data_IF_290310283902
#
_entry.id   IF_290310283902
#
_cell.length_a   1.000
_cell.length_b   1.000
_cell.length_c   1.000
_cell.angle_alpha   90.00
_cell.angle_beta   90.00
_cell.angle_gamma   90.00
#
_symmetry.space_group_name_H-M   'P 1'
#
loop_
_entity.id
_entity.type
_entity.pdbx_description
1 polymer ?
#
# COMPACT_ATOMS: atom_id res chain seq x y z
N UNK A 1 2.43 -4.07 32.88
CA UNK A 1 2.08 -3.85 31.36
C UNK A 1 1.96 -2.58 31.08
N UNK A 2 1.73 -1.82 32.16
CA UNK A 2 1.31 0.17 32.40
C UNK A 2 2.23 0.56 32.38
N UNK A 3 3.48 -0.01 33.25
CA UNK A 3 4.78 0.68 33.42
C UNK A 3 5.96 0.64 32.41
N UNK A 4 5.70 0.06 31.26
CA UNK A 4 6.38 -0.23 29.88
C UNK A 4 6.07 0.31 28.95
N UNK A 5 5.19 1.58 29.43
CA UNK A 5 4.70 2.27 27.66
C UNK A 5 3.62 1.62 26.85
N UNK A 6 3.18 0.60 27.40
CA UNK A 6 2.47 -0.21 26.89
C UNK A 6 1.11 0.70 26.28
N UNK A 7 0.99 1.13 24.99
CA UNK A 7 0.10 1.83 24.33
C UNK A 7 -1.15 1.16 23.96
N UNK A 8 -2.37 2.27 24.06
CA UNK A 8 -3.47 1.44 24.17
C UNK A 8 -4.05 0.04 23.39
N UNK A 9 -3.27 -0.75 23.34
CA UNK A 9 -3.12 -1.90 22.12
C UNK A 9 -3.69 -3.17 23.20
N UNK A 10 -3.09 -2.88 24.43
CA UNK A 10 -3.38 -3.77 25.53
C UNK A 10 -4.98 -3.94 26.45
N UNK A 11 -5.87 -2.98 25.83
CA UNK A 11 -7.04 -2.18 26.58
C UNK A 11 -7.91 -3.03 25.15
N UNK A 12 -7.57 -2.78 23.92
CA UNK A 12 -7.80 -3.25 23.12
C UNK A 12 -8.25 -4.87 22.67
N UNK A 13 -7.58 -5.84 22.79
CA UNK A 13 -7.54 -7.11 22.88
C UNK A 13 -8.84 -7.93 23.54
N UNK A 14 -8.73 -7.31 25.02
CA UNK A 14 -9.55 -8.19 25.81
C UNK A 14 -11.32 -7.91 25.45
N UNK A 15 -11.12 -6.36 25.30
CA UNK A 15 -12.68 -5.96 24.70
C UNK A 15 -13.13 -6.40 23.11
N UNK A 16 -12.17 -7.01 22.55
CA UNK A 16 -12.06 -7.04 21.00
C UNK A 16 -12.59 -9.00 21.31
N UNK A 17 -12.11 -9.67 22.21
CA UNK A 17 -12.04 -11.38 22.42
C UNK A 17 -13.17 -11.43 23.79
N UNK A 18 -13.96 -10.51 23.57
CA UNK A 18 -14.71 -10.86 25.12
C UNK A 18 -16.56 -10.65 24.14
N UNK A 19 -17.07 -11.97 24.61
CA UNK A 19 -18.37 -12.46 24.40
C UNK A 19 -19.27 -11.22 24.58
N UNK A 20 -19.22 -11.09 25.86
CA UNK A 20 -20.20 -10.23 26.51
C UNK A 20 -19.88 -9.04 26.43
N UNK A 21 -20.03 -7.85 26.29
CA UNK A 21 -20.25 -6.16 26.20
C UNK A 21 -20.15 -5.36 27.54
N UNK A 22 -20.44 -6.15 28.52
CA UNK A 22 -20.81 -6.00 30.20
C UNK A 22 -19.46 -6.30 30.95
N UNK A 23 -18.93 -7.53 30.42
CA UNK A 23 -17.42 -8.39 30.71
C UNK A 23 -16.27 -7.18 29.97
N UNK A 24 -16.59 -6.77 28.91
CA UNK A 24 -15.99 -5.53 28.45
C UNK A 24 -15.87 -4.27 28.81
N UNK A 25 -16.78 -3.61 29.76
CA UNK A 25 -17.42 -2.30 30.13
C UNK A 25 -16.85 -2.63 31.37
N UNK A 26 -16.23 -3.81 32.05
CA UNK A 26 -15.88 -3.96 33.28
C UNK A 26 -14.29 -3.66 33.34
N UNK A 27 -13.77 -4.65 32.66
CA UNK A 27 -12.46 -4.65 32.11
C UNK A 27 -11.84 -2.75 31.97
N UNK A 28 -12.44 -2.59 30.89
CA UNK A 28 -12.25 -1.18 30.63
C UNK A 28 -12.37 -0.29 31.62
N UNK A 29 -13.62 -0.35 32.35
CA UNK A 29 -13.57 0.85 33.31
C UNK A 29 -12.26 0.49 34.54
N UNK A 30 -11.94 -0.85 34.86
CA UNK A 30 -10.63 -0.82 36.20
C UNK A 30 -9.18 -0.51 35.33
N UNK A 31 -9.40 -0.53 33.97
CA UNK A 31 -8.20 -0.34 33.68
C UNK A 31 -8.35 1.39 33.37
N UNK A 32 -9.49 1.96 33.70
CA UNK A 32 -9.00 3.69 33.92
C UNK A 32 -8.98 3.96 35.29
N UNK A 33 -9.61 3.17 36.45
CA UNK A 33 -9.88 3.40 37.85
C UNK A 33 -7.99 3.17 38.39
N UNK A 34 -7.16 2.44 37.81
CA UNK A 34 -6.06 1.98 37.62
C UNK A 34 -5.11 3.38 37.25
N UNK A 35 -5.14 3.37 36.04
CA UNK A 35 -4.71 4.57 35.24
C UNK A 35 -4.69 5.97 36.67
N UNK A 36 -5.85 6.05 36.75
CA UNK A 36 -6.61 7.06 37.84
C UNK A 36 -5.68 7.32 39.02
N UNK A 37 -5.57 5.95 40.01
CA UNK A 37 -5.11 5.54 41.00
C UNK A 37 -3.32 5.63 40.53
N UNK A 38 -3.13 5.32 40.00
CA UNK A 38 -1.36 5.79 39.64
C UNK A 38 -0.78 6.75 39.47
N UNK A 39 -2.26 7.71 38.66
CA UNK A 39 -1.58 9.49 38.79
C UNK A 39 -1.50 9.85 39.85
N UNK A 40 -2.48 9.11 40.64
CA UNK A 40 -2.81 9.79 41.78
C UNK A 40 -1.32 9.38 42.84
N UNK A 41 -1.02 8.55 43.01
CA UNK A 41 0.06 8.08 43.37
C UNK A 41 1.18 8.51 43.26
N UNK A 42 1.52 8.80 41.76
CA UNK A 42 2.75 9.88 41.47
C UNK A 42 2.63 11.02 42.14
N UNK A 43 1.71 11.75 42.30
CA UNK A 43 1.40 13.03 43.27
C UNK A 43 1.37 13.21 44.85
N UNK A 44 1.69 11.59 45.13
CA UNK A 44 0.85 11.92 46.43
C UNK A 44 1.97 12.62 47.63
N UNK A 45 3.13 13.03 46.88
CA UNK A 45 4.17 13.91 47.96
C UNK A 45 3.49 15.43 47.58
N UNK A 46 2.71 15.54 47.03
CA UNK A 46 2.25 17.18 46.78
C UNK A 46 1.35 16.96 47.67
N UNK A 47 1.84 17.62 48.82
CA UNK A 47 0.81 18.65 49.94
C UNK A 47 0.53 19.79 50.38
N UNK A 48 -0.58 20.65 50.93
CA UNK A 48 -0.45 22.02 51.44
C UNK A 48 0.15 21.82 52.36
N UNK A 49 0.18 23.30 52.75
CA UNK A 49 0.55 23.52 54.03
C UNK A 49 0.60 22.74 55.64
N UNK A 50 -1.07 22.24 55.01
CA UNK A 50 -1.64 21.46 56.41
C UNK A 50 -1.12 19.88 55.80
N UNK A 51 -0.63 19.58 55.09
CA UNK A 51 0.08 17.96 54.53
C UNK A 51 -1.37 17.71 53.78
N UNK A 52 -2.01 18.03 53.37
CA UNK A 52 -3.10 17.39 52.74
C UNK A 52 -2.88 17.71 51.32
N UNK A 53 -3.28 16.09 50.99
CA UNK A 53 -2.80 15.97 49.46
C UNK A 53 -3.30 17.20 48.28
N UNK A 54 -2.52 17.44 47.16
CA UNK A 54 -3.05 18.21 46.47
C UNK A 54 -3.96 18.14 45.22
N UNK A 55 -3.42 16.53 44.96
CA UNK A 55 -4.37 15.92 43.70
C UNK A 55 -4.93 14.72 44.12
N UNK A 56 -6.28 14.87 44.22
CA UNK A 56 -7.26 14.02 44.61
C UNK A 56 -8.24 13.53 43.77
N UNK A 57 -8.72 12.72 43.68
CA UNK A 57 -9.88 12.08 43.02
C UNK A 57 -11.37 12.49 43.80
N UNK A 58 -11.86 13.27 42.84
CA UNK A 58 -13.25 13.78 43.75
C UNK A 58 -14.42 13.60 42.45
N UNK A 59 -15.35 12.54 42.65
CA UNK A 59 -16.20 11.94 41.79
C UNK A 59 -16.03 11.69 40.44
N UNK A 60 -17.07 11.65 39.49
CA UNK A 60 -16.79 10.89 38.30
C UNK A 60 -16.95 12.07 37.52
N UNK A 61 -16.69 11.50 36.09
CA UNK A 61 -17.13 13.02 35.35
C UNK A 61 -18.12 12.29 34.79
N UNK A 62 -19.23 12.90 33.67
CA UNK A 62 -20.16 12.36 33.10
C UNK A 62 -20.29 11.54 32.49
N UNK A 63 -21.16 10.50 32.35
CA UNK A 63 -21.50 8.40 32.02
C UNK A 63 -21.14 9.00 30.35
N UNK A 64 -20.27 8.46 29.89
CA UNK A 64 -20.38 8.40 27.93
C UNK A 64 -20.31 7.30 27.44
N UNK A 65 -20.99 6.97 26.47
CA UNK A 65 -20.84 5.97 25.71
C UNK A 65 -19.99 5.61 24.44
N UNK A 66 -19.15 4.76 24.89
CA UNK A 66 -18.45 4.19 23.70
C UNK A 66 -18.53 3.07 22.58
N UNK A 67 -18.73 3.31 21.21
CA UNK A 67 -19.04 2.38 20.60
C UNK A 67 -17.37 1.08 20.08
N UNK A 68 -17.47 -0.11 20.58
CA UNK A 68 -16.15 -1.06 20.37
C UNK A 68 -16.83 -2.43 19.63
N UNK A 69 -15.94 -3.14 19.70
CA UNK A 69 -16.23 -4.26 18.72
C UNK A 69 -17.39 -5.24 19.39
N UNK A 70 -17.62 -5.16 20.81
CA UNK A 70 -18.23 -5.52 21.48
C UNK A 70 -19.57 -4.97 21.72
N UNK A 71 -19.95 -3.85 20.99
CA UNK A 71 -21.05 -3.05 21.05
C UNK A 71 -21.02 -1.71 21.70
N UNK A 72 -21.92 -0.93 22.27
CA UNK A 72 -21.84 -0.07 22.98
C UNK A 72 -21.81 -0.12 24.67
N UNK A 73 -20.63 0.26 25.21
CA UNK A 73 -20.51 0.26 26.42
C UNK A 73 -20.45 1.64 26.84
N UNK A 74 -21.09 1.40 28.09
CA UNK A 74 -21.24 2.84 29.09
C UNK A 74 -19.95 2.80 30.36
N UNK A 75 -19.46 4.22 30.37
CA UNK A 75 -18.00 4.18 30.94
C UNK A 75 -18.32 5.68 31.88
N UNK A 76 -17.91 5.44 33.17
CA UNK A 76 -17.78 6.60 33.72
C UNK A 76 -16.08 6.84 34.29
N UNK A 77 -15.46 7.59 33.64
CA UNK A 77 -14.34 8.05 34.20
C UNK A 77 -14.45 8.86 35.41
N UNK A 78 -13.26 8.44 36.51
CA UNK A 78 -13.12 9.33 37.78
C UNK A 78 -12.23 10.29 37.51
N UNK A 79 -12.78 11.34 38.19
CA UNK A 79 -12.32 12.78 37.84
C UNK A 79 -11.01 13.25 38.97
N UNK A 80 -9.72 13.54 38.52
CA UNK A 80 -8.86 14.00 39.24
C UNK A 80 -9.18 15.43 39.16
N UNK A 81 -9.40 15.97 40.89
CA UNK A 81 -8.73 17.49 41.00
C UNK A 81 -7.42 17.66 41.23
N UNK A 82 -6.65 18.87 40.81
CA UNK A 82 -5.35 19.48 41.34
C UNK A 82 -5.89 20.58 41.89
N UNK A 83 -5.92 21.02 42.99
CA UNK A 83 -6.14 21.69 44.28
C UNK A 83 -5.14 22.67 44.31
N UNK A 84 -3.54 23.19 43.47
CA UNK A 84 -3.14 24.10 42.95
C UNK A 84 -3.17 25.22 42.76
N UNK A 85 -2.63 26.50 43.81
CA UNK A 85 -3.74 27.47 43.74
C UNK A 85 -2.68 28.42 42.39
N UNK A 86 -1.76 28.11 42.16
CA UNK A 86 -0.85 28.80 41.21
C UNK A 86 -1.63 28.86 39.53
N UNK A 87 -1.96 29.64 39.30
CA UNK A 87 -1.80 29.84 37.54
C UNK A 87 -0.88 29.14 37.03
N UNK A 88 -0.89 28.19 36.03
CA UNK A 88 0.52 27.71 35.29
C UNK A 88 0.73 26.08 36.36
N UNK A 89 0.72 25.74 37.43
CA UNK A 89 1.09 24.89 37.87
C UNK A 89 -0.34 23.57 38.04
N UNK A 90 -0.94 23.99 37.32
CA UNK A 90 -2.33 23.35 37.90
C UNK A 90 -2.43 21.90 36.49
N UNK A 91 -1.91 20.78 36.85
CA UNK A 91 -2.16 19.87 35.97
C UNK A 91 -3.16 19.21 35.19
N UNK A 92 -3.52 19.36 34.16
CA UNK A 92 -4.83 18.76 34.22
C UNK A 92 -4.68 17.41 33.75
N UNK A 93 -5.33 16.29 34.58
CA UNK A 93 -5.40 14.82 33.82
C UNK A 93 -5.69 14.55 32.71
N UNK A 94 -5.46 13.69 31.75
CA UNK A 94 -5.59 13.23 30.40
C UNK A 94 -5.56 12.28 30.67
N UNK A 95 -6.58 10.74 30.89
CA UNK A 95 -6.50 9.64 30.37
C UNK A 95 -5.85 9.39 29.14
N UNK A 96 -5.38 8.42 28.94
CA UNK A 96 -4.29 8.16 28.05
C UNK A 96 -5.54 7.01 27.29
N UNK A 97 -6.08 5.94 28.29
CA UNK A 97 -6.89 4.73 27.77
C UNK A 97 -8.44 5.76 27.55
N UNK A 98 -8.81 6.44 27.80
CA UNK A 98 -10.25 7.48 27.32
C UNK A 98 -9.76 8.83 27.54
N UNK A 99 -9.20 9.11 26.47
CA UNK A 99 -9.14 10.76 25.59
C UNK A 99 -10.39 11.39 25.46
N UNK A 100 -10.20 12.67 25.89
CA UNK A 100 -11.34 13.54 25.58
C UNK A 100 -11.87 13.52 23.97
N UNK A 101 -13.11 12.97 23.97
CA UNK A 101 -14.15 13.10 22.30
C UNK A 101 -13.67 11.23 21.68
N UNK A 102 -13.39 10.39 22.47
CA UNK A 102 -13.50 9.17 21.82
C UNK A 102 -14.54 8.62 22.12
N UNK A 103 -15.28 8.29 21.07
CA UNK A 103 -16.64 8.05 20.74
C UNK A 103 -16.56 6.29 19.92
N UNK A 104 -15.65 6.02 19.79
CA UNK A 104 -15.14 4.42 18.79
C UNK A 104 -13.82 4.40 19.53
N UNK A 105 -13.68 2.75 19.39
CA UNK A 105 -12.70 2.28 19.98
C UNK A 105 -11.41 2.31 18.77
N UNK A 106 -10.12 2.50 18.91
CA UNK A 106 -9.53 2.51 17.66
C UNK A 106 -9.52 1.30 16.50
N UNK A 107 -9.75 -0.23 17.00
CA UNK A 107 -10.16 -1.10 16.18
C UNK A 107 -11.26 -0.65 15.05
N UNK A 108 -12.53 0.17 15.63
CA UNK A 108 -13.38 0.33 14.94
C UNK A 108 -13.09 1.84 13.88
N UNK A 109 -12.23 2.34 13.72
CA UNK A 109 -11.70 3.55 13.73
C UNK A 109 -10.64 3.01 12.32
N UNK A 110 -9.95 2.03 12.71
CA UNK A 110 -9.45 0.98 11.73
C UNK A 110 -9.95 0.15 10.81
N UNK A 111 -11.33 -0.34 11.22
CA UNK A 111 -11.92 -0.86 10.50
C UNK A 111 -13.17 -0.22 9.27
N UNK A 112 -13.16 0.63 9.49
CA UNK A 112 -13.71 1.92 8.74
C UNK A 112 -13.56 1.82 7.36
N UNK A 113 -12.22 2.36 7.45
CA UNK A 113 -11.57 2.65 6.15
C UNK A 113 -11.43 0.94 4.94
N UNK A 114 -10.98 0.45 6.08
CA UNK A 114 -11.03 -0.89 5.33
C UNK A 114 -12.45 -1.57 4.88
N UNK A 115 -13.37 -1.39 5.64
CA UNK A 115 -15.10 -1.57 4.88
C UNK A 115 -14.98 -0.44 3.65
N UNK A 116 -15.00 0.57 3.81
CA UNK A 116 -14.82 1.73 2.32
C UNK A 116 -13.95 1.05 1.32
N UNK A 117 -12.73 0.73 1.87
CA UNK A 117 -11.44 0.22 0.23
C UNK A 117 -12.17 -1.11 -0.07
N UNK A 118 -12.44 -1.68 0.53
CA UNK A 118 -13.48 -3.12 0.23
C UNK A 118 -15.00 -3.20 -0.24
N UNK A 119 -15.40 -2.05 -0.48
CA UNK A 119 -16.34 -1.63 -1.33
C UNK A 119 -17.86 -1.55 -1.11
N UNK A 120 -17.57 -1.38 0.24
CA UNK A 120 -19.51 -0.78 0.84
C UNK A 120 -19.05 0.41 0.41
N UNK A 121 -20.57 0.69 0.13
CA UNK A 121 -20.97 2.49 -0.21
C UNK A 121 -20.89 3.41 0.81
N UNK A 122 -21.39 4.39 1.14
CA UNK A 122 -21.59 5.13 2.32
C UNK A 122 -22.42 5.35 2.68
N UNK A 123 -23.56 4.87 1.66
CA UNK A 123 -25.11 4.47 2.19
C UNK A 123 -25.29 3.45 2.94
N UNK A 124 -24.31 2.22 2.64
CA UNK A 124 -24.73 0.62 3.52
C UNK A 124 -24.27 0.63 4.75
N UNK A 125 -23.06 1.60 4.61
CA UNK A 125 -22.09 1.73 6.28
C UNK A 125 -23.36 1.53 7.61
N UNK A 126 -24.18 1.81 7.41
CA UNK A 126 -25.05 1.68 8.48
C UNK A 126 -25.56 -0.05 8.96
N UNK A 127 -26.32 -0.32 7.88
CA UNK A 127 -26.73 -1.77 7.65
C UNK A 127 -24.98 -2.63 8.07
N UNK A 128 -23.85 -2.39 7.00
CA UNK A 128 -22.63 -3.55 7.64
C UNK A 128 -22.13 -3.50 8.95
N UNK A 129 -22.42 -2.40 9.48
CA UNK A 129 -22.25 -1.96 10.94
C UNK A 129 -23.03 -2.59 11.95
N UNK A 130 -24.49 -2.24 11.46
CA UNK A 130 -24.97 -3.03 12.40
C UNK A 130 -24.78 -4.60 12.02
N UNK A 131 -25.20 -5.36 10.88
CA UNK A 131 -24.75 -6.65 10.74
C UNK A 131 -23.84 -7.37 11.75
N UNK A 132 -22.67 -6.40 12.04
CA UNK A 132 -21.09 -6.99 12.19
C UNK A 132 -21.34 -6.51 14.13
N UNK A 133 -22.33 -5.61 14.44
CA UNK A 133 -21.59 -4.96 16.04
C UNK A 133 -23.03 -4.53 16.43
N UNK A 134 -24.40 -5.26 15.95
CA UNK A 134 -25.88 -5.16 16.08
C UNK A 134 -26.34 -3.89 15.61
N UNK A 135 -27.46 -4.49 16.15
CA UNK A 135 -28.28 -3.28 15.22
C UNK A 135 -28.46 -1.65 16.17
N UNK A 136 -27.84 -1.82 17.09
CA UNK A 136 -27.94 -0.38 18.06
C UNK A 136 -26.34 0.45 17.95
N UNK A 137 -25.87 -0.09 16.81
CA UNK A 137 -24.55 0.66 16.00
C UNK A 137 -25.04 1.28 15.57
N UNK A 138 -24.44 2.79 15.85
CA UNK A 138 -24.55 4.40 15.02
C UNK A 138 -24.20 4.08 13.88
N UNK A 139 -24.89 4.15 12.56
CA UNK A 139 -24.19 4.61 11.59
C UNK A 139 -23.79 5.68 11.38
N UNK A 140 -22.73 5.35 10.34
CA UNK A 140 -21.53 6.47 10.05
C UNK A 140 -22.09 7.44 9.69
N UNK A 141 -21.94 8.73 9.69
CA UNK A 141 -22.53 9.66 8.79
C UNK A 141 -22.05 10.04 7.62
N UNK A 142 -22.23 10.65 7.09
CA UNK A 142 -21.97 10.83 5.61
C UNK A 142 -20.31 12.04 6.01
N UNK A 143 -20.40 13.20 7.02
CA UNK A 143 -19.65 13.75 7.28
C UNK A 143 -18.32 12.83 7.74
N UNK A 144 -18.35 11.66 8.29
CA UNK A 144 -17.14 10.90 8.97
C UNK A 144 -16.51 10.04 7.81
N UNK A 145 -17.68 9.61 6.76
CA UNK A 145 -16.44 9.63 5.30
C UNK A 145 -15.64 10.18 4.69
N UNK A 146 -16.69 11.75 4.75
CA UNK A 146 -16.17 12.88 3.78
C UNK A 146 -14.56 13.50 4.76
N UNK A 147 -14.37 13.28 5.95
CA UNK A 147 -13.65 13.66 6.88
C UNK A 147 -12.31 12.18 6.59
N UNK A 148 -12.92 11.41 6.34
CA UNK A 148 -11.72 9.70 5.91
C UNK A 148 -10.98 10.81 5.04
N UNK A 149 -12.12 11.01 3.92
CA UNK A 149 -10.82 11.14 2.67
C UNK A 149 -10.04 12.39 2.57
N UNK A 150 -10.73 13.52 3.46
CA UNK A 150 -9.67 14.60 3.51
C UNK A 150 -8.34 14.12 4.07
N UNK A 151 -8.70 13.28 5.56
CA UNK A 151 -7.43 12.90 5.72
C UNK A 151 -6.23 12.05 4.82
N UNK A 152 -7.25 10.80 3.97
CA UNK A 152 -6.09 10.32 3.00
C UNK A 152 -5.85 11.17 2.39
N UNK A 153 -6.19 12.58 2.16
CA UNK A 153 -5.67 13.30 0.66
C UNK A 153 -4.26 13.75 1.30
N UNK A 154 -4.49 14.42 2.79
CA UNK A 154 -3.54 14.67 3.50
C UNK A 154 -2.33 13.92 3.92
N UNK A 155 -2.38 12.20 3.89
CA UNK A 155 -1.99 11.44 3.94
C UNK A 155 -0.85 11.56 2.72
N UNK A 156 -1.64 11.40 1.66
CA UNK A 156 -1.04 11.28 0.35
C UNK A 156 -0.21 12.19 -0.41
N UNK A 157 -0.49 13.72 0.37
CA UNK A 157 0.08 15.12 -0.17
C UNK A 157 1.70 14.67 1.20
N UNK A 158 1.43 14.08 2.15
CA UNK A 158 2.65 13.91 3.04
C UNK A 158 3.58 12.94 2.45
N UNK A 159 3.11 11.86 1.97
CA UNK A 159 3.89 10.53 1.53
C UNK A 159 4.51 10.90 0.21
N UNK A 160 3.88 11.89 -0.21
CA UNK A 160 4.31 12.49 -1.80
C UNK A 160 5.58 13.23 -1.77
N UNK A 161 5.64 14.25 -0.26
CA UNK A 161 6.92 14.75 -0.07
C UNK A 161 8.39 14.46 0.38
N UNK A 162 7.86 12.80 0.87
CA UNK A 162 8.91 12.16 1.61
C UNK A 162 10.49 12.01 1.07
N UNK A 163 11.58 12.30 1.84
CA UNK A 163 12.71 12.01 1.45
C UNK A 163 12.90 10.35 0.53
N UNK A 164 13.64 10.57 -0.40
CA UNK A 164 14.06 9.08 -0.82
C UNK A 164 15.89 9.13 -0.80
N UNK A 165 16.63 9.73 -0.60
CA UNK A 165 17.82 9.83 -0.34
C UNK A 165 18.43 8.69 -0.14
N UNK A 166 18.23 8.44 1.29
CA UNK A 166 18.45 6.76 2.30
C UNK A 166 17.92 6.01 1.45
N UNK A 167 17.22 5.63 -0.03
CA UNK A 167 16.86 4.81 -0.68
C UNK A 167 17.60 4.42 -1.78
N UNK A 168 17.39 3.32 -1.62
CA UNK A 168 17.84 2.28 -2.80
C UNK A 168 17.11 1.21 -3.73
N UNK A 169 16.52 1.59 -4.73
CA UNK A 169 15.56 0.11 -5.28
C UNK A 169 16.48 -0.19 -6.55
N UNK A 170 16.53 -1.71 -6.46
CA UNK A 170 17.53 -2.42 -7.64
C UNK A 170 16.25 -2.36 -8.46
N UNK A 171 15.11 -2.93 -8.71
CA UNK A 171 13.95 -3.07 -9.69
C UNK A 171 12.54 -1.91 -9.51
N UNK A 172 12.16 -1.59 -10.72
CA UNK A 172 10.95 -1.30 -10.84
C UNK A 172 9.77 -1.95 -11.52
N UNK A 173 8.87 -1.69 -11.08
CA UNK A 173 7.66 -2.44 -11.82
C UNK A 173 7.10 -0.62 -11.74
N UNK A 174 6.78 -0.33 -13.38
CA UNK A 174 5.83 0.90 -13.73
C UNK A 174 4.46 0.13 -14.51
N UNK A 175 3.08 0.99 -14.21
CA UNK A 175 2.03 0.65 -15.12
C UNK A 175 1.02 2.02 -14.29
N UNK A 176 0.42 2.08 -15.42
CA UNK A 176 -0.58 3.14 -15.07
C UNK A 176 -2.80 2.33 -14.95
N UNK A 177 -3.36 2.51 -14.27
CA UNK A 177 -4.47 1.95 -14.37
C UNK A 177 -5.34 3.65 -14.38
N UNK A 178 -6.40 2.56 -15.27
CA UNK A 178 -7.28 4.04 -16.40
C UNK A 178 -8.52 3.14 -15.27
N UNK A 179 -9.02 4.24 -14.79
CA UNK A 179 -11.03 4.08 -14.45
C UNK A 179 -11.65 5.32 -14.89
N UNK A 180 -12.83 5.48 -14.84
CA UNK A 180 -13.39 6.60 -14.93
C UNK A 180 -14.28 7.15 -13.85
N UNK A 181 -14.31 8.57 -13.94
CA UNK A 181 -14.56 9.17 -12.29
C UNK A 181 -15.87 9.60 -12.99
N UNK A 182 -17.15 9.72 -12.11
CA UNK A 182 -18.17 9.99 -12.33
C UNK A 182 -18.62 11.69 -13.01
N UNK A 183 -17.61 12.30 -12.34
CA UNK A 183 -18.04 13.84 -12.32
C UNK A 183 -16.69 14.24 -13.80
N UNK A 184 -16.64 13.27 -14.58
CA UNK A 184 -15.36 14.01 -15.58
C UNK A 184 -15.82 12.98 -17.01
N UNK A 185 -15.76 13.40 -18.15
CA UNK A 185 -15.68 13.01 -19.22
C UNK A 185 -14.53 12.54 -19.78
N UNK A 186 -13.36 12.43 -19.22
CA UNK A 186 -12.26 11.69 -19.36
C UNK A 186 -11.81 10.47 -18.59
N UNK A 187 -11.29 9.19 -18.81
CA UNK A 187 -11.13 8.27 -18.29
C UNK A 187 -9.88 9.20 -17.07
N UNK A 188 -9.59 8.85 -16.06
CA UNK A 188 -8.25 9.14 -15.00
C UNK A 188 -7.07 7.97 -15.26
N UNK A 189 -6.38 8.36 -15.49
CA UNK A 189 -5.09 7.28 -15.37
C UNK A 189 -4.28 7.86 -14.14
N UNK A 190 -3.91 6.55 -13.28
CA UNK A 190 -3.29 6.87 -11.95
C UNK A 190 -1.80 5.82 -12.54
N UNK A 191 -0.77 6.29 -12.80
CA UNK A 191 0.75 6.04 -12.85
C UNK A 191 1.31 5.80 -11.77
N UNK A 192 1.36 4.36 -11.22
CA UNK A 192 2.07 3.72 -10.27
C UNK A 192 3.68 2.83 -10.63
N UNK A 193 4.36 3.30 -10.10
CA UNK A 193 6.08 2.56 -9.60
C UNK A 193 5.81 1.98 -8.21
N UNK A 194 6.72 0.51 -8.13
CA UNK A 194 6.87 -0.33 -7.01
C UNK A 194 8.13 0.03 -7.18
N UNK A 195 9.09 -0.25 -6.17
CA UNK A 195 10.40 -0.56 -5.93
C UNK A 195 10.44 -1.50 -5.36
N UNK A 196 11.75 -2.51 -5.77
CA UNK A 196 12.35 -3.42 -4.87
C UNK A 196 13.31 -2.95 -4.14
N UNK A 197 13.25 -2.74 -2.74
CA UNK A 197 14.87 -2.34 -1.97
C UNK A 197 15.99 -3.61 -2.10
N UNK A 198 17.06 -2.92 -2.17
CA UNK A 198 18.49 -3.65 -1.83
C UNK A 198 18.17 -4.78 -0.76
N UNK A 199 17.24 -4.53 -0.08
CA UNK A 199 17.03 -5.95 1.09
C UNK A 199 15.77 -6.71 0.70
N UNK A 200 15.37 -6.87 -0.86
CA UNK A 200 14.11 -7.78 -1.46
C UNK A 200 12.68 -7.09 -1.27
N UNK A 201 12.51 -5.91 -0.43
CA UNK A 201 11.12 -5.75 0.08
C UNK A 201 10.51 -4.57 -0.83
N UNK A 202 9.57 -5.22 -1.44
CA UNK A 202 8.58 -4.34 -2.60
C UNK A 202 7.94 -2.53 -1.76
N UNK A 203 7.89 -2.22 -2.23
CA UNK A 203 7.52 -0.24 -1.75
C UNK A 203 6.88 -0.07 -2.89
N UNK A 204 5.93 0.72 -2.62
CA UNK A 204 5.45 2.09 -3.40
C UNK A 204 6.05 2.93 -3.41
N UNK A 205 6.36 3.68 -4.33
CA UNK A 205 7.29 4.60 -4.66
C UNK A 205 6.92 5.85 -4.83
N UNK A 206 5.84 5.45 -6.22
CA UNK A 206 5.14 6.86 -7.25
C UNK A 206 3.74 5.96 -7.10
N UNK A 207 3.19 6.94 -6.88
CA UNK A 207 1.41 7.43 -7.37
C UNK A 207 1.05 8.70 -7.64
N UNK A 208 0.80 8.58 -9.03
CA UNK A 208 0.41 10.07 -9.64
C UNK A 208 -0.44 10.02 -10.62
N UNK A 209 -1.46 11.28 -10.42
CA UNK A 209 -2.40 11.26 -11.10
C UNK A 209 -1.92 11.95 -12.53
N UNK A 210 -2.21 11.38 -14.00
CA UNK A 210 -1.65 11.48 -14.99
C UNK A 210 -2.49 11.45 -16.27
N UNK A 211 -2.56 12.80 -17.19
CA UNK A 211 -3.26 12.50 -18.35
C UNK A 211 -3.57 11.35 -18.99
N UNK A 212 -2.66 10.39 -19.07
CA UNK A 212 -2.45 9.46 -19.98
C UNK A 212 -0.89 8.98 -19.52
N UNK A 213 -0.89 7.86 -19.88
CA UNK A 213 0.88 7.39 -20.29
C UNK A 213 1.62 7.61 -20.96
N UNK A 214 1.44 8.91 -20.94
CA UNK A 214 2.40 10.15 -21.75
C UNK A 214 3.60 9.76 -21.73
N UNK A 215 4.72 10.19 -22.50
CA UNK A 215 6.13 10.40 -21.99
C UNK A 215 6.58 11.80 -20.94
N UNK A 216 5.30 12.66 -20.96
CA UNK A 216 5.54 14.02 -20.27
C UNK A 216 4.80 13.65 -18.99
N UNK A 217 4.13 12.61 -18.97
CA UNK A 217 3.45 12.31 -17.38
C UNK A 217 4.52 11.63 -16.65
N UNK A 218 5.36 10.27 -17.15
CA UNK A 218 6.41 9.72 -16.87
C UNK A 218 7.80 10.31 -16.44
N UNK A 219 7.19 11.27 -17.15
CA UNK A 219 8.70 12.32 -16.85
C UNK A 219 8.55 13.04 -15.54
N UNK A 220 7.07 13.93 -15.31
CA UNK A 220 7.19 14.64 -14.53
C UNK A 220 7.32 13.73 -12.74
N UNK A 221 6.78 12.18 -13.16
CA UNK A 221 6.92 11.47 -12.03
C UNK A 221 8.15 10.87 -11.83
N UNK A 222 9.54 10.74 -12.85
CA UNK A 222 10.31 10.49 -12.64
C UNK A 222 11.26 11.60 -11.90
N UNK A 223 11.13 12.53 -11.92
CA UNK A 223 11.56 13.93 -12.05
C UNK A 223 11.39 13.94 -10.75
N UNK A 224 10.07 13.66 -10.15
CA UNK A 224 9.96 13.94 -8.49
C UNK A 224 10.37 13.08 -7.99
N UNK A 225 10.50 11.75 -7.88
CA UNK A 225 11.53 10.76 -7.88
C UNK A 225 12.69 11.35 -7.64
N UNK A 226 13.54 12.18 -8.24
CA UNK A 226 14.60 12.30 -8.54
C UNK A 226 14.74 13.81 -7.39
N UNK A 227 14.11 14.40 -7.18
CA UNK A 227 13.65 15.71 -6.39
C UNK A 227 13.63 15.11 -5.52
N UNK A 228 13.22 14.33 -4.81
CA UNK A 228 12.86 14.02 -3.81
C UNK A 228 14.36 12.85 -3.07
N UNK A 229 15.19 13.06 -3.62
CA UNK A 229 16.84 12.53 -3.72
C UNK A 229 16.99 11.11 -3.86
N UNK A 230 16.04 10.31 -4.63
CA UNK A 230 16.19 9.28 -5.58
C UNK A 230 17.39 9.51 -6.72
N UNK A 231 18.91 9.40 -6.36
CA UNK A 231 19.66 9.87 -7.58
C UNK A 231 19.67 8.87 -8.61
N UNK A 232 19.86 7.76 -8.16
CA UNK A 232 20.34 6.31 -8.34
C UNK A 232 18.88 5.89 -8.98
N UNK A 233 18.95 5.37 -10.65
CA UNK A 233 17.73 4.42 -11.01
C UNK A 233 18.00 2.74 -10.79
N UNK A 234 16.79 2.47 -11.34
CA UNK A 234 17.06 0.74 -10.75
C UNK A 234 18.28 0.28 -11.40
N UNK A 235 18.56 -1.29 -11.59
CA UNK A 235 19.21 -1.73 -12.55
C UNK A 235 18.25 -2.47 -13.30
N UNK A 236 16.88 -2.50 -13.12
CA UNK A 236 16.27 -3.06 -14.35
C UNK A 236 14.75 -2.89 -13.95
N UNK A 237 13.70 -1.97 -14.84
CA UNK A 237 12.90 -1.57 -15.21
C UNK A 237 11.59 -2.27 -15.98
N UNK A 238 10.48 -2.62 -15.19
CA UNK A 238 9.61 -3.70 -15.67
C UNK A 238 8.53 -2.91 -16.03
N UNK A 239 8.20 -2.81 -17.41
CA UNK A 239 6.98 -1.98 -17.85
C UNK A 239 5.79 -2.72 -19.10
N UNK A 240 5.25 -2.63 -19.75
CA UNK A 240 4.17 -2.79 -20.31
C UNK A 240 4.67 -2.20 -21.42
N UNK A 241 4.25 -2.15 -22.89
CA UNK A 241 4.73 -1.55 -24.41
C UNK A 241 4.95 0.11 -24.55
N UNK A 242 4.37 0.92 -23.22
CA UNK A 242 3.72 1.84 -23.09
C UNK A 242 4.76 3.02 -23.46
N UNK A 243 5.23 3.47 -24.26
CA UNK A 243 6.74 4.42 -25.34
C UNK A 243 6.81 5.37 -24.37
N UNK A 244 5.58 6.09 -23.73
CA UNK A 244 6.10 6.95 -22.64
C UNK A 244 7.03 6.59 -21.55
N UNK A 245 6.84 6.05 -20.99
CA UNK A 245 7.78 5.17 -19.65
C UNK A 245 8.99 5.02 -19.77
N UNK A 246 9.41 4.48 -21.16
CA UNK A 246 10.75 3.94 -21.62
C UNK A 246 11.53 5.04 -22.01
N UNK A 247 10.72 6.22 -22.56
CA UNK A 247 11.42 7.31 -23.06
C UNK A 247 12.25 8.18 -21.56
N UNK A 248 11.00 8.60 -20.72
CA UNK A 248 11.32 9.11 -19.46
C UNK A 248 11.96 8.55 -18.95
N UNK A 249 12.33 7.07 -19.02
CA UNK A 249 13.54 6.66 -18.27
C UNK A 249 14.67 6.45 -18.57
N UNK A 250 14.78 6.84 -19.83
CA UNK A 250 16.07 6.49 -20.53
C UNK A 250 16.60 8.10 -20.41
N UNK A 251 15.96 9.21 -20.00
CA UNK A 251 16.18 10.40 -19.94
C UNK A 251 16.81 10.60 -18.72
N UNK A 252 15.69 10.13 -18.00
CA UNK A 252 16.00 10.31 -16.25
C UNK A 252 17.33 9.63 -15.88
N UNK A 253 16.90 8.16 -15.96
CA UNK A 253 17.98 6.99 -15.35
C UNK A 253 18.90 6.23 -16.64
N UNK A 254 19.48 6.74 -17.53
CA UNK A 254 20.23 6.13 -18.78
C UNK A 254 20.55 5.07 -18.08
N UNK A 255 21.09 4.92 -17.18
CA UNK A 255 21.96 3.07 -17.17
C UNK A 255 20.83 2.45 -16.71
N UNK A 256 19.81 2.37 -16.34
CA UNK A 256 18.47 1.73 -16.32
C UNK A 256 18.35 0.57 -17.42
N UNK A 257 18.49 -0.78 -16.90
CA UNK A 257 17.80 -1.99 -18.22
C UNK A 257 16.60 -1.76 -18.29
N UNK A 258 16.24 -1.91 -19.38
CA UNK A 258 14.11 -2.61 -19.84
C UNK A 258 13.70 -3.94 -19.94
N UNK A 259 13.11 -4.26 -19.36
CA UNK A 259 12.24 -5.70 -18.77
C UNK A 259 10.88 -5.65 -19.98
N UNK A 260 10.40 -5.69 -20.89
CA UNK A 260 9.08 -5.66 -21.35
C UNK A 260 8.24 -6.58 -20.97
N UNK A 261 7.02 -6.68 -19.88
CA UNK A 261 6.42 -7.14 -19.19
C UNK A 261 5.62 -8.33 -20.21
N UNK A 262 5.81 -9.81 -20.33
CA UNK A 262 5.76 -10.73 -20.67
C UNK A 262 3.88 -11.32 -20.70
N UNK A 263 3.45 -10.77 -19.97
CA UNK A 263 1.98 -10.81 -19.89
C UNK A 263 1.47 -10.10 -20.69
N UNK A 264 1.38 -8.66 -20.96
CA UNK A 264 0.74 -7.65 -21.61
C UNK A 264 1.48 -7.99 -23.22
N UNK A 265 3.00 -8.74 -23.30
CA UNK A 265 3.39 -8.74 -24.84
C UNK A 265 2.57 -10.07 -25.12
N UNK A 266 2.32 -11.00 -24.42
CA UNK A 266 1.59 -12.21 -24.62
C UNK A 266 -0.45 -11.91 -24.96
N UNK A 267 -0.73 -10.83 -24.70
CA UNK A 267 -1.84 -10.89 -24.62
C UNK A 267 -1.99 -9.54 -25.96
N UNK A 268 -0.68 -9.22 -26.24
CA UNK A 268 -0.73 -7.98 -27.36
C UNK A 268 -0.74 -8.97 -28.90
N UNK A 269 0.65 -10.04 -28.50
CA UNK A 269 0.27 -10.97 -29.94
C UNK A 269 -0.98 -11.45 -29.83
N UNK A 270 -1.85 -12.59 -29.34
CA UNK A 270 -2.79 -12.99 -29.29
C UNK A 270 -3.84 -12.34 -30.08
N UNK A 271 -4.05 -11.28 -29.78
CA UNK A 271 -5.06 -10.53 -30.12
C UNK A 271 -4.53 -10.14 -31.76
N UNK A 272 -3.72 -10.17 -32.09
CA UNK A 272 -3.60 -10.38 -33.11
C UNK A 272 -3.75 -11.56 -33.80
N UNK A 273 -4.05 -12.50 -33.61
CA UNK A 273 -4.47 -14.04 -33.84
C UNK A 273 -5.89 -14.48 -33.82
N UNK A 274 -6.67 -15.02 -34.43
CA UNK A 274 -7.96 -15.21 -34.77
C UNK A 274 -7.87 -16.94 -33.36
N UNK A 275 -9.08 -16.31 -32.68
CA UNK A 275 -9.41 -17.14 -31.40
C UNK A 275 -9.62 -18.52 -31.33
N UNK A 276 -9.44 -19.57 -32.44
CA UNK A 276 -8.95 -20.71 -32.74
C UNK A 276 -7.21 -21.29 -32.47
N UNK A 277 -6.57 -19.87 -32.90
CA UNK A 277 -5.05 -20.25 -32.95
C UNK A 277 -4.84 -19.84 -31.63
N UNK A 278 -5.34 -19.05 -30.46
CA UNK A 278 -4.60 -18.14 -29.37
C UNK A 278 -4.24 -19.55 -28.52
N UNK A 279 -4.66 -20.65 -28.33
CA UNK A 279 -4.17 -21.39 -27.24
C UNK A 279 -3.00 -22.20 -27.38
N UNK A 280 -2.90 -22.57 -29.27
CA UNK A 280 -1.47 -23.21 -29.46
C UNK A 280 -0.57 -22.01 -29.14
N UNK A 281 -0.58 -20.74 -29.71
CA UNK A 281 0.10 -19.16 -30.18
C UNK A 281 0.58 -19.12 -28.18
N UNK A 282 -0.58 -19.22 -27.56
CA UNK A 282 -0.27 -19.15 -26.21
C UNK A 282 1.42 -20.16 -25.58
N UNK A 283 0.98 -21.48 -25.84
CA UNK A 283 2.08 -22.58 -25.21
C UNK A 283 3.29 -21.62 -26.14
N UNK A 284 3.57 -21.80 -27.27
CA UNK A 284 4.86 -21.53 -27.98
C UNK A 284 5.38 -20.05 -27.69
N UNK A 285 4.63 -18.91 -27.55
CA UNK A 285 5.12 -17.58 -26.45
C UNK A 285 5.51 -18.24 -24.95
N UNK A 286 4.98 -19.21 -24.40
CA UNK A 286 5.32 -19.88 -23.40
C UNK A 286 6.42 -20.82 -22.80
N UNK A 287 6.83 -20.74 -24.55
CA UNK A 287 8.20 -21.31 -24.03
C UNK A 287 9.17 -20.64 -24.16
N UNK A 288 9.31 -19.58 -24.89
CA UNK A 288 10.14 -18.71 -24.84
C UNK A 288 10.45 -17.94 -23.32
N UNK A 289 9.67 -17.40 -22.61
CA UNK A 289 10.09 -17.20 -21.63
C UNK A 289 10.79 -17.94 -20.70
N UNK A 290 9.80 -19.62 -20.60
CA UNK A 290 10.23 -20.57 -19.86
C UNK A 290 11.58 -21.23 -19.91
N UNK A 291 12.23 -20.95 -21.21
CA UNK A 291 13.15 -21.45 -21.97
C UNK A 291 14.67 -21.59 -20.26
N UNK A 292 15.27 -22.45 -20.80
CA UNK A 292 16.20 -22.13 -19.32
C UNK A 292 17.37 -21.45 -19.88
N UNK A 293 17.59 -21.01 -21.08
CA UNK A 293 18.83 -19.93 -21.48
C UNK A 293 18.20 -18.83 -22.50
N UNK A 294 19.08 -18.04 -22.85
CA UNK A 294 18.61 -16.52 -23.37
C UNK A 294 19.05 -17.25 -25.08
N UNK A 295 19.75 -18.25 -25.34
CA UNK A 295 19.83 -19.07 -26.46
C UNK A 295 18.60 -19.80 -27.24
N UNK A 296 18.37 -20.31 -25.86
CA UNK A 296 17.15 -21.47 -26.42
C UNK A 296 15.87 -20.40 -26.07
N UNK A 297 15.33 -19.21 -25.37
CA UNK A 297 14.27 -18.76 -25.77
C UNK A 297 14.07 -17.45 -27.26
N UNK A 298 15.44 -17.63 -27.19
CA UNK A 298 15.41 -16.87 -28.85
C UNK A 298 15.59 -18.00 -30.27
N UNK A 299 15.80 -19.33 -29.82
CA UNK A 299 15.77 -20.03 -30.99
C UNK A 299 13.97 -20.46 -30.68
N UNK A 300 13.15 -20.36 -29.48
CA UNK A 300 11.68 -20.44 -29.45
C UNK A 300 11.06 -19.40 -30.03
N UNK A 301 11.87 -18.02 -30.45
CA UNK A 301 11.13 -16.78 -30.61
C UNK A 301 11.37 -17.08 -32.22
N UNK A 302 12.20 -17.52 -32.21
CA UNK A 302 12.48 -17.70 -34.02
C UNK A 302 11.41 -18.62 -34.55
N UNK A 303 11.44 -19.91 -33.99
CA UNK A 303 10.44 -20.58 -34.40
C UNK A 303 9.10 -19.93 -34.94
N UNK A 304 8.53 -19.37 -33.51
CA UNK A 304 7.23 -18.79 -33.32
C UNK A 304 7.22 -17.85 -34.66
N UNK A 305 8.43 -17.25 -34.90
CA UNK A 305 8.30 -16.23 -35.94
C UNK A 305 8.00 -16.81 -37.13
N UNK A 306 8.74 -18.10 -37.28
CA UNK A 306 8.67 -18.91 -38.74
C UNK A 306 7.16 -19.89 -38.62
N UNK A 307 6.41 -20.43 -37.80
CA UNK A 307 5.51 -20.82 -38.00
C UNK A 307 4.36 -20.30 -37.90
N UNK A 308 4.12 -18.77 -38.11
CA UNK A 308 3.05 -17.71 -37.34
C UNK A 308 3.68 -16.60 -39.04
N UNK A 309 4.44 -16.09 -39.25
CA UNK A 309 4.71 -15.33 -40.35
C UNK A 309 4.17 -15.16 -41.19
N UNK A 310 4.27 -16.39 -41.81
CA UNK A 310 3.82 -16.47 -43.36
C UNK A 310 1.86 -16.02 -43.53
N UNK A 311 1.72 -15.98 -42.16
CA UNK A 311 -0.20 -15.34 -42.22
C UNK A 311 -0.65 -14.84 -41.15
N UNK A 312 0.30 -14.34 -40.42
CA UNK A 312 0.09 -13.62 -39.06
C UNK A 312 1.53 -12.20 -38.84
N UNK A 313 1.62 -11.89 -39.76
CA UNK A 313 2.48 -11.10 -39.93
C UNK A 313 2.91 -9.74 -38.89
N UNK A 314 1.46 -9.29 -39.01
CA UNK A 314 1.49 -8.17 -37.94
C UNK A 314 2.18 -9.05 -36.23
N UNK A 315 1.33 -10.25 -35.70
CA UNK A 315 1.75 -11.00 -34.29
C UNK A 315 3.23 -11.21 -34.06
N UNK A 316 3.76 -11.48 -35.50
CA UNK A 316 5.13 -11.97 -35.56
C UNK A 316 5.88 -10.09 -35.73
N UNK A 317 5.37 -9.42 -36.12
CA UNK A 317 6.17 -8.12 -36.11
C UNK A 317 6.16 -7.44 -34.77
N UNK A 318 4.69 -7.74 -34.11
CA UNK A 318 4.74 -7.37 -32.17
C UNK A 318 5.90 -8.03 -31.62
N UNK A 319 5.68 -9.48 -31.60
CA UNK A 319 6.61 -10.19 -30.81
C UNK A 319 7.85 -9.81 -31.62
N UNK A 320 8.80 -9.83 -32.51
CA UNK A 320 10.14 -9.17 -32.79
C UNK A 320 10.31 -8.02 -32.74
N UNK A 321 9.78 -7.29 -32.40
CA UNK A 321 10.63 -5.53 -32.43
C UNK A 321 10.86 -5.68 -31.45
N UNK A 322 10.41 -6.10 -29.87
CA UNK A 322 11.06 -6.07 -28.58
C UNK A 322 11.66 -7.31 -28.11
N UNK A 323 12.05 -8.02 -29.13
CA UNK A 323 12.85 -9.47 -28.62
C UNK A 323 14.38 -9.23 -27.47
N UNK A 324 15.36 -7.68 -27.65
CA UNK A 324 15.80 -7.73 -26.91
C UNK A 324 15.30 -7.48 -25.38
N UNK A 325 14.62 -6.45 -25.33
CA UNK A 325 14.06 -5.96 -24.41
C UNK A 325 12.79 -7.08 -23.36
N UNK A 326 12.36 -8.06 -24.35
CA UNK A 326 12.04 -9.64 -24.04
C UNK A 326 12.91 -9.98 -23.14
N UNK A 327 14.03 -10.60 -23.38
CA UNK A 327 15.09 -11.47 -23.07
C UNK A 327 15.72 -10.69 -21.55
N UNK A 328 15.91 -9.68 -21.41
CA UNK A 328 16.95 -8.91 -20.42
C UNK A 328 16.97 -9.28 -19.22
N UNK A 329 15.74 -10.12 -18.76
CA UNK A 329 15.93 -10.89 -17.48
C UNK A 329 16.94 -11.90 -17.48
N UNK A 330 17.46 -12.60 -18.32
CA UNK A 330 18.43 -13.76 -18.85
C UNK A 330 19.53 -12.80 -18.33
N UNK A 331 19.75 -11.53 -17.95
CA UNK A 331 21.38 -11.11 -17.37
C UNK A 331 21.19 -10.75 -15.97
N UNK A 332 19.93 -11.36 -15.25
CA UNK A 332 19.59 -11.48 -13.86
C UNK A 332 19.54 -12.65 -12.77
N UNK A 333 19.77 -12.99 -11.78
CA UNK A 333 19.75 -14.43 -11.10
C UNK A 333 18.80 -15.39 -11.30
N UNK A 334 18.63 -16.24 -11.77
CA UNK A 334 17.35 -17.60 -12.44
C UNK A 334 15.83 -16.92 -10.89
N UNK A 335 16.58 -16.81 -9.65
CA UNK A 335 15.57 -16.53 -8.46
C UNK A 335 14.69 -15.55 -8.74
N UNK A 336 15.37 -14.86 -9.26
CA UNK A 336 14.78 -12.86 -9.43
C UNK A 336 13.57 -13.10 -10.67
N UNK A 337 13.47 -14.19 -11.98
CA UNK A 337 13.41 -14.40 -13.27
C UNK A 337 11.49 -14.24 -13.11
N UNK A 338 11.32 -14.77 -11.91
CA UNK A 338 9.48 -15.05 -11.86
C UNK A 338 8.97 -13.50 -11.63
N UNK A 339 9.74 -12.62 -11.05
CA UNK A 339 9.30 -11.52 -9.75
C UNK A 339 9.48 -10.29 -11.30
N UNK A 340 10.73 -10.48 -11.97
CA UNK A 340 10.89 -9.21 -13.49
C UNK A 340 10.83 -9.77 -14.78
N UNK A 341 9.65 -10.64 -15.03
CA UNK A 341 9.27 -10.86 -16.33
C UNK A 341 8.20 -10.43 -16.70
N UNK A 342 7.60 -10.03 -15.80
CA UNK A 342 6.54 -9.48 -15.44
C UNK A 342 5.77 -8.30 -14.40
N UNK A 343 5.00 -7.29 -14.85
CA UNK A 343 4.69 -6.36 -14.10
C UNK A 343 3.52 -7.26 -12.87
N UNK A 344 3.28 -8.48 -12.61
CA UNK A 344 2.73 -9.02 -11.71
C UNK A 344 2.30 -8.39 -10.68
N UNK A 345 3.41 -7.76 -9.78
CA UNK A 345 3.45 -6.92 -8.42
C UNK A 345 2.58 -5.90 -8.37
N UNK A 346 2.52 -5.30 -9.80
CA UNK A 346 1.60 -3.93 -9.82
C UNK A 346 -0.02 -4.89 -10.35
N UNK A 347 0.16 -5.41 -11.04
CA UNK A 347 -1.50 -6.02 -11.79
C UNK A 347 -2.12 -6.52 -10.53
N UNK A 348 -1.73 -7.32 -9.61
CA UNK A 348 -2.25 -8.13 -8.48
C UNK A 348 -2.60 -7.02 -7.80
N UNK A 349 -2.50 -5.95 -7.30
CA UNK A 349 -2.64 -4.99 -6.57
C UNK A 349 -4.15 -3.99 -7.46
N UNK A 350 -3.70 -3.75 -8.70
CA UNK A 350 -4.31 -2.98 -9.86
C UNK A 350 -6.08 -3.67 -10.08
N UNK A 351 -5.63 -5.19 -9.59
CA UNK A 351 -7.33 -6.30 -9.86
C UNK A 351 -8.26 -5.80 -8.66
N UNK A 352 -6.91 -5.48 -7.19
CA UNK A 352 -8.46 -5.22 -6.22
C UNK A 352 -8.90 -3.63 -6.29
N UNK A 353 -7.58 -2.43 -7.13
CA UNK A 353 -8.65 -1.30 -7.47
C UNK A 353 -9.58 -1.44 -8.49
N UNK A 354 -9.27 -2.80 -9.70
CA UNK A 354 -10.23 -2.33 -10.78
C UNK A 354 -11.99 -3.21 -9.85
N UNK A 355 -11.71 -3.62 -8.82
CA UNK A 355 -12.90 -4.55 -8.13
C UNK A 355 -13.32 -3.37 -7.36
N UNK A 356 -13.10 -2.59 -7.03
CA UNK A 356 -13.56 -1.77 -6.06
C UNK A 356 -14.27 -0.60 -6.54
N UNK A 357 -13.39 -0.09 -7.73
CA UNK A 357 -14.04 0.92 -8.61
C UNK A 357 -15.13 0.03 -9.86
N UNK A 358 -15.25 -0.69 -9.99
CA UNK A 358 -16.73 -1.80 -10.37
C UNK A 358 -17.46 -1.61 -9.41
N UNK A 359 -17.22 -1.93 -8.63
CA UNK A 359 -18.46 -1.96 -7.87
C UNK A 359 -19.39 -0.82 -6.94
N UNK A 360 -18.06 0.64 -7.43
CA UNK A 360 -18.58 1.35 -6.74
C UNK A 360 -19.31 2.55 -8.13
N UNK A 361 -18.89 1.91 -9.38
CA UNK A 361 -19.53 2.38 -10.97
C UNK A 361 -18.44 3.69 -10.93
N UNK A 362 -17.15 3.48 -10.43
CA UNK A 362 -16.54 4.73 -10.27
C UNK A 362 -16.21 5.20 -9.18
N UNK A 363 -15.48 6.41 -9.43
CA UNK A 363 -14.89 7.52 -8.18
C UNK A 363 -15.32 8.78 -8.47
N UNK A 364 -16.12 9.77 -7.17
CA UNK A 364 -16.62 11.16 -7.37
C UNK A 364 -15.71 12.32 -8.31
N UNK A 365 -14.51 12.45 -8.10
CA UNK A 365 -13.59 13.18 -8.23
C UNK A 365 -11.92 12.52 -8.28
N UNK A 366 -10.89 13.03 -8.99
CA UNK A 366 -9.78 12.59 -8.85
C UNK A 366 -8.94 12.29 -8.16
N UNK A 367 -9.12 13.63 -7.28
CA UNK A 367 -8.78 13.69 -5.68
C UNK A 367 -9.06 12.25 -5.07
N UNK A 368 -10.15 12.08 -5.13
CA UNK A 368 -10.74 10.51 -4.00
C UNK A 368 -10.15 9.66 -4.58
N UNK A 369 -10.05 9.63 -6.07
CA UNK A 369 -9.86 8.40 -6.81
C UNK A 369 -8.21 7.55 -6.43
N UNK A 370 -7.50 8.81 -6.34
CA UNK A 370 -5.48 8.96 -5.78
C UNK A 370 -5.84 8.47 -4.39
N UNK A 371 -6.44 8.79 -3.39
CA UNK A 371 -6.74 8.56 -2.23
C UNK A 371 -6.42 7.28 -2.19
N UNK A 372 -7.99 6.80 -2.83
CA UNK A 372 -8.51 5.49 -2.60
C UNK A 372 -7.75 4.66 -3.26
N UNK A 373 -6.59 4.94 -4.17
CA UNK A 373 -5.60 3.84 -5.15
C UNK A 373 -4.49 4.09 -3.83
N UNK A 374 -3.92 4.85 -3.64
CA UNK A 374 -3.01 4.84 -2.99
C UNK A 374 -3.01 4.19 -1.55
N UNK A 375 -4.44 4.35 -0.44
CA UNK A 375 -4.52 3.54 0.49
C UNK A 375 -5.01 2.18 0.26
N UNK A 376 -5.48 1.48 -1.11
CA UNK A 376 -5.42 0.13 -1.25
C UNK A 376 -3.98 -0.26 -1.57
N UNK A 377 -2.87 0.23 -2.38
CA UNK A 377 -1.67 0.23 -2.61
C UNK A 377 -1.38 -0.22 -1.16
N UNK A 378 -0.78 0.94 -0.23
CA UNK A 378 -0.38 0.58 1.18
C UNK A 378 -1.06 -0.96 1.95
N UNK A 379 -1.87 -0.67 1.74
CA UNK A 379 -2.59 -2.24 2.19
C UNK A 379 -2.44 -3.32 1.80
N UNK A 380 -1.89 -3.81 0.37
CA UNK A 380 -1.07 -4.55 -0.37
C UNK A 380 0.16 -4.77 -0.28
N UNK A 381 0.31 -3.60 -0.35
CA UNK A 381 2.12 -3.71 0.21
C UNK A 381 2.40 -4.33 1.57
N UNK A 382 1.64 -3.84 2.64
CA UNK A 382 1.78 -5.11 3.91
C UNK A 382 2.22 -6.55 3.87
N UNK A 383 1.28 -7.25 2.54
CA UNK A 383 1.02 -8.58 2.37
C UNK A 383 1.83 -8.71 0.98
N UNK A 384 3.13 -7.60 0.36
CA UNK A 384 3.79 -8.17 -0.76
C UNK A 384 5.01 -9.06 0.24
N UNK A 385 5.44 -10.28 -0.78
CA UNK A 385 6.20 -11.25 -0.65
C UNK A 385 7.53 -10.45 -0.71
N UNK A 386 8.51 -10.34 -0.05
CA UNK A 386 10.04 -10.41 -0.38
C UNK A 386 10.39 -10.85 -1.55
N UNK A 387 11.34 -10.49 -2.46
CA UNK A 387 12.08 -10.78 -3.83
C UNK A 387 12.63 -12.28 -3.11
N UNK A 388 12.82 -13.45 -4.30
CA UNK A 388 13.29 -14.59 -3.73
C UNK A 388 14.95 -14.22 -4.37
N UNK A 389 15.79 -15.07 -3.94
CA UNK A 389 17.05 -14.61 -4.23
C UNK A 389 17.52 -13.35 -3.60
N UNK A 390 17.07 -12.77 -2.85
CA UNK A 390 17.63 -11.63 -2.15
C UNK A 390 18.59 -11.44 -1.84
N UNK A 391 19.45 -12.36 -1.48
CA UNK A 391 20.71 -12.24 -0.99
C UNK A 391 21.89 -11.92 -2.14
N UNK A 392 21.34 -12.06 -3.47
CA UNK A 392 22.12 -11.67 -4.69
C UNK A 392 21.86 -10.22 -5.21
N UNK A 393 21.00 -9.72 -4.59
CA UNK A 393 20.70 -8.24 -4.70
C UNK A 393 22.07 -7.35 -4.46
N UNK A 394 22.61 -7.34 -3.71
CA UNK A 394 24.00 -6.64 -3.25
C UNK A 394 24.80 -7.09 -3.92
N UNK A 395 25.19 -8.47 -5.15
CA UNK A 395 25.95 -8.29 -6.18
C UNK A 395 25.54 -7.83 -7.36
N UNK A 396 24.35 -7.17 -7.55
CA UNK A 396 23.65 -6.88 -9.01
C UNK A 396 24.10 -5.98 -9.06
N UNK A 397 23.84 -4.74 -7.58
CA UNK A 397 23.99 -3.14 -6.88
C UNK A 397 25.62 -3.20 -7.17
N UNK A 398 26.61 -4.28 -6.74
CA UNK A 398 28.23 -4.22 -6.98
C UNK A 398 28.33 -4.25 -8.51
N UNK A 399 27.30 -4.53 -9.47
CA UNK A 399 27.76 -4.88 -10.85
C UNK A 399 28.15 -6.24 -11.37
N UNK A 400 27.68 -6.96 -10.66
CA UNK A 400 27.96 -8.91 -11.15
C UNK A 400 27.46 -8.92 -12.17
N UNK A 401 27.96 -9.69 -12.99
CA UNK A 401 27.25 -9.58 -14.59
C UNK A 401 26.65 -11.23 -14.31
N UNK A 402 25.47 -11.58 -14.27
CA UNK A 402 24.96 -12.62 -14.83
C UNK A 402 24.75 -13.05 -16.17
N UNK A 403 24.77 -14.38 -16.75
CA UNK A 403 24.20 -14.75 -17.60
C UNK A 403 22.96 -16.18 -17.08
N UNK A 404 22.89 -16.35 -18.26
CA UNK A 404 21.09 -17.35 -18.05
C UNK A 404 21.16 -17.45 -16.83
N UNK A 405 21.04 -16.90 -15.55
CA UNK A 405 20.86 -16.50 -13.95
C UNK A 405 21.90 -16.74 -13.40
N UNK A 406 22.94 -17.36 -13.87
CA UNK A 406 24.10 -17.99 -13.25
C UNK A 406 24.67 -17.06 -13.29
N UNK A 407 25.61 -16.57 -12.15
CA UNK A 407 26.53 -15.59 -11.72
C UNK A 407 28.01 -15.54 -12.52
N UNK A 408 28.31 -15.10 -13.34
CA UNK A 408 29.84 -15.25 -14.25
C UNK A 408 30.75 -14.56 -13.62
N UNK A 409 31.39 -15.81 -12.99
CA UNK A 409 33.42 -15.52 -12.02
C UNK A 409 34.24 -14.58 -13.07
N UNK A 410 34.29 -13.48 -12.66
CA UNK A 410 35.54 -12.60 -13.32
C UNK A 410 36.59 -13.93 -13.38
N UNK A 411 36.93 -14.15 -15.09
CA UNK A 411 38.03 -15.11 -15.43
C UNK A 411 39.08 -14.32 -14.59
N UNK A 412 39.89 -14.80 -14.02
CA UNK A 412 41.12 -14.51 -13.10
C UNK A 412 42.08 -14.15 -14.33
N UNK A 413 42.65 -13.05 -14.55
CA UNK A 413 43.14 -12.14 -15.37
C UNK A 413 44.53 -12.95 -14.76
#
# INVERSE_FOLDING_TARGET
>A
AISDGADLLVVGRPIRDAADPRVAAQVFAQAIEQEVADYIAKHERQVDKKGRRLVVRNGYMPEREILTGAGRISIKQPRVNDKRVEEGQRMRFTSAILPPYLRRSKTLDDLIPWLYLKGISTGDFSEALAALLGTQAPGLSASTITRLKEVWQDEVARWQRRDLKAKRYVYFWADGIYFGARMEEERQCILVIIGATDTGQKELIAITDGYRESERSWLEVLLDLKRRGLETGPELAVGDGALGFWKALRQIYPGAGEQRCWVHKTGNVLNKLPKGLQKKAKGHLQDIWMAETRKAAESALDFFVEAYGAKYDKATACLAKDRDVLLSFYDFPAEHWKHIRTTNPIESTFATVRLRTYRTQGCLSRKTAMAMVFKLCQCAQRKWRKLDGKNQLAEIIRGVKFVDGERQDRAAA
#
